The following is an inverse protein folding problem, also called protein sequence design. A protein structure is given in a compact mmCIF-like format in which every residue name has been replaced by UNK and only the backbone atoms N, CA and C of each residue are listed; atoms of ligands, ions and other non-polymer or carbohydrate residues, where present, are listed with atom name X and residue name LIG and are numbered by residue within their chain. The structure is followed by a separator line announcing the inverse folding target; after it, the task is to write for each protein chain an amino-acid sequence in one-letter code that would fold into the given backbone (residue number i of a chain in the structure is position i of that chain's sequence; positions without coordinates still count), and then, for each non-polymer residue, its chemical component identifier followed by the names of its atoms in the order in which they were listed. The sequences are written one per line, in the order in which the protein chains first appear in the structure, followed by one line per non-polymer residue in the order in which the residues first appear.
data_IF_137275868357
#
_entry.id   IF_137275868357
#
_cell.length_a   1.000
_cell.length_b   1.000
_cell.length_c   1.000
_cell.angle_alpha   90.00
_cell.angle_beta   90.00
_cell.angle_gamma   90.00
#
_symmetry.space_group_name_H-M   'P 1'
#
loop_
_entity.id
_entity.type
_entity.pdbx_description
1 polymer ?
#
# COMPACT_ATOMS: atom_id res chain seq x y z
N UNK A 1 -14.64 0.06 22.88
CA UNK A 1 -13.42 0.29 21.53
C UNK A 1 -12.03 1.45 21.59
N UNK A 2 -11.61 0.45 21.79
CA UNK A 2 -10.06 1.11 22.00
C UNK A 2 -9.43 1.40 20.95
N UNK A 3 -9.29 3.11 20.38
CA UNK A 3 -9.13 3.51 19.02
C UNK A 3 -7.31 3.17 19.30
N UNK A 4 -7.34 2.09 18.12
CA UNK A 4 -5.94 2.01 18.09
C UNK A 4 -5.12 3.25 16.95
N UNK A 5 -4.82 4.31 17.60
CA UNK A 5 -3.94 5.50 16.58
C UNK A 5 -2.98 4.55 16.01
N UNK A 6 -3.66 4.23 14.73
CA UNK A 6 -2.54 4.14 13.35
C UNK A 6 -1.23 4.77 13.95
N UNK A 7 -0.34 4.62 13.70
CA UNK A 7 0.89 4.54 14.00
C UNK A 7 1.10 5.50 12.60
N UNK A 8 1.79 6.88 11.98
CA UNK A 8 1.81 7.27 11.11
C UNK A 8 2.48 6.45 10.29
N UNK A 9 2.69 6.33 8.76
CA UNK A 9 3.00 5.74 7.95
C UNK A 9 4.47 6.00 7.98
N UNK A 10 4.82 7.70 8.22
CA UNK A 10 6.44 7.60 8.89
C UNK A 10 6.57 7.56 10.01
N UNK A 11 5.80 7.41 11.07
CA UNK A 11 6.58 7.06 12.76
C UNK A 11 6.69 5.29 12.53
N UNK A 12 6.29 4.78 11.37
CA UNK A 12 6.62 3.31 11.50
C UNK A 12 8.04 2.96 10.71
N UNK A 13 8.34 4.07 9.34
CA UNK A 13 9.11 3.82 8.97
C UNK A 13 10.39 4.65 9.93
N UNK A 14 10.43 4.88 10.90
CA UNK A 14 11.27 5.40 11.94
C UNK A 14 12.04 4.26 12.80
N UNK A 15 10.52 3.11 13.21
CA UNK A 15 11.01 2.64 13.60
C UNK A 15 11.57 1.41 13.77
N UNK A 16 12.86 0.92 14.31
CA UNK A 16 13.81 -0.17 13.84
C UNK A 16 12.84 -1.30 13.26
N UNK A 17 13.48 -1.60 11.80
CA UNK A 17 13.60 -2.17 11.08
C UNK A 17 13.59 -3.82 11.65
N UNK A 18 12.67 -4.71 12.05
CA UNK A 18 12.69 -5.84 12.29
C UNK A 18 12.70 -6.17 10.62
N UNK A 19 13.51 -7.34 10.62
CA UNK A 19 13.37 -8.18 9.55
C UNK A 19 12.07 -8.31 9.14
N UNK A 20 11.84 -8.68 8.08
CA UNK A 20 10.09 -9.06 7.01
C UNK A 20 10.46 -10.63 6.77
N UNK A 21 9.47 -11.62 7.40
CA UNK A 21 10.06 -13.13 7.31
C UNK A 21 8.67 -13.36 6.26
N UNK A 22 9.04 -13.85 5.16
CA UNK A 22 8.19 -14.31 4.07
C UNK A 22 7.08 -15.44 4.09
N UNK A 23 5.98 -16.31 4.01
CA UNK A 23 5.48 -17.48 4.22
C UNK A 23 4.43 -17.25 3.12
N UNK A 24 4.01 -18.52 3.06
CA UNK A 24 2.39 -18.53 2.32
C UNK A 24 1.87 -19.42 3.14
N UNK A 25 0.99 -18.93 3.81
CA UNK A 25 -0.08 -19.47 4.34
C UNK A 25 -1.04 -19.87 4.08
N UNK A 26 -1.28 -21.20 4.84
CA UNK A 26 -1.90 -22.47 4.74
C UNK A 26 -3.53 -22.42 4.46
N UNK A 27 -3.98 -21.81 4.97
CA UNK A 27 -5.78 -21.25 5.64
C UNK A 27 -5.59 -19.53 4.67
N UNK A 28 -6.64 -19.20 4.07
CA UNK A 28 -7.06 -18.05 3.67
C UNK A 28 -6.83 -17.08 5.21
N UNK A 29 -6.25 -15.84 5.01
CA UNK A 29 -5.85 -15.35 6.04
C UNK A 29 -6.55 -13.82 5.68
N UNK A 30 -6.71 -13.40 6.44
CA UNK A 30 -7.09 -11.47 6.72
C UNK A 30 -5.47 -10.58 6.96
N UNK A 31 -6.18 -9.39 5.86
CA UNK A 31 -4.20 -9.09 5.89
C UNK A 31 -4.87 -7.82 7.32
N UNK A 32 -3.64 -7.83 7.95
CA UNK A 32 -3.54 -7.11 9.50
C UNK A 32 -3.79 -5.52 8.42
N UNK A 33 -3.11 -5.23 7.63
CA UNK A 33 -2.65 -3.56 7.14
C UNK A 33 -4.16 -3.45 6.51
N UNK A 34 -4.77 -3.99 6.03
CA UNK A 34 -6.45 -3.43 5.12
C UNK A 34 -7.41 -4.33 5.03
N UNK A 35 -7.39 -5.27 5.93
CA UNK A 35 -8.05 -6.20 6.12
C UNK A 35 -8.99 -7.17 5.08
N UNK A 36 -8.34 -7.26 3.78
CA UNK A 36 -8.14 -8.18 2.86
C UNK A 36 -8.24 -9.48 3.25
N UNK A 37 -9.13 -10.37 2.78
CA UNK A 37 -9.09 -11.37 2.56
C UNK A 37 -8.08 -12.20 1.87
N UNK A 38 -6.64 -12.48 1.68
CA UNK A 38 -6.15 -13.40 0.56
C UNK A 38 -5.83 -14.63 0.78
N UNK A 39 -5.96 -15.23 -0.68
CA UNK A 39 -5.87 -16.95 -0.43
C UNK A 39 -4.99 -17.49 -0.02
N UNK A 40 -4.69 -18.90 -0.24
CA UNK A 40 -3.64 -19.99 -0.14
C UNK A 40 -2.65 -19.34 -0.58
N UNK A 41 -2.02 -18.95 -1.94
CA UNK A 41 -1.16 -18.88 -2.65
C UNK A 41 -0.67 -17.19 -2.83
N UNK A 42 -1.16 -16.85 -1.71
CA UNK A 42 -0.46 -14.96 -1.88
C UNK A 42 0.50 -15.14 -0.60
N UNK A 43 1.44 -14.57 -0.94
CA UNK A 43 2.58 -14.41 -0.16
C UNK A 43 2.40 -13.54 0.77
N UNK A 44 2.27 -13.78 2.18
CA UNK A 44 1.99 -12.55 3.09
C UNK A 44 2.96 -12.29 4.26
N UNK A 45 3.64 -11.52 4.25
CA UNK A 45 5.06 -11.16 5.22
C UNK A 45 4.36 -11.15 6.67
N UNK A 46 4.76 -11.86 7.35
CA UNK A 46 4.67 -11.59 8.98
C UNK A 46 5.97 -10.65 9.94
N UNK A 47 6.08 -9.82 10.03
CA UNK A 47 6.52 -9.14 11.13
C UNK A 47 7.30 -9.83 12.25
N UNK A 48 8.57 -10.03 12.45
CA UNK A 48 9.24 -10.57 13.53
C UNK A 48 8.65 -9.62 14.75
N UNK A 49 8.28 -11.35 15.75
CA UNK A 49 7.35 -10.56 17.14
C UNK A 49 5.84 -10.04 16.94
N UNK A 50 5.50 -10.15 15.86
CA UNK A 50 3.79 -9.86 15.63
C UNK A 50 3.06 -10.87 14.51
N UNK A 51 1.81 -11.13 15.27
CA UNK A 51 1.03 -12.26 14.52
C UNK A 51 0.17 -11.98 13.39
N UNK A 52 1.06 -10.32 12.97
CA UNK A 52 0.49 -9.97 11.84
C UNK A 52 1.10 -10.19 10.18
N UNK A 53 0.04 -10.48 9.98
CA UNK A 53 0.24 -11.25 8.34
C UNK A 53 0.21 -9.55 7.21
N UNK A 54 0.51 -9.20 6.50
CA UNK A 54 0.44 -8.55 5.54
C UNK A 54 0.54 -8.78 4.31
N UNK A 55 -0.63 -8.07 3.41
CA UNK A 55 -0.21 -8.50 1.66
C UNK A 55 0.44 -7.55 1.55
N UNK A 56 1.06 -8.06 0.33
CA UNK A 56 1.87 -7.81 -1.19
C UNK A 56 2.00 -6.19 -0.87
N UNK A 57 0.70 -5.26 -1.10
CA UNK A 57 0.70 -3.81 -1.38
C UNK A 57 0.75 -3.64 0.27
N UNK A 58 0.21 -3.91 1.36
CA UNK A 58 0.25 -3.14 2.91
C UNK A 58 1.85 -3.36 3.25
N UNK A 59 2.50 -4.91 2.55
CA UNK A 59 4.28 -4.41 3.19
C UNK A 59 4.72 -3.77 2.47
N UNK A 60 4.66 -3.17 1.41
CA UNK A 60 5.34 -1.93 0.56
C UNK A 60 5.16 -0.71 1.34
N UNK A 61 4.55 -0.82 2.33
CA UNK A 61 4.73 0.59 3.42
C UNK A 61 5.61 0.23 4.71
N UNK A 62 5.60 -0.69 4.67
CA UNK A 62 6.47 -1.42 6.04
C UNK A 62 7.99 -1.69 6.01
N UNK A 63 8.24 -2.31 4.68
CA UNK A 63 9.91 -3.09 4.17
C UNK A 63 10.64 -1.46 3.78
N UNK A 64 11.66 -1.10 4.90
CA UNK A 64 12.61 -0.34 4.48
C UNK A 64 13.36 -0.60 3.30
N UNK A 65 13.50 -1.93 2.35
CA UNK A 65 14.16 -1.93 1.26
C UNK A 65 13.10 -2.26 0.17
N UNK A 66 11.85 -1.54 0.00
CA UNK A 66 11.24 -1.17 -0.60
C UNK A 66 11.75 -0.07 -1.93
N UNK A 67 11.59 -1.07 -3.25
CA UNK A 67 13.01 -0.68 -4.06
C UNK A 67 11.77 0.83 -4.66
N UNK A 68 12.92 1.70 -4.56
CA UNK A 68 12.32 2.93 -5.65
C UNK A 68 11.62 3.05 -6.55
N UNK A 69 10.33 3.63 -7.07
CA UNK A 69 9.68 3.64 -7.71
C UNK A 69 8.47 2.50 -7.65
N UNK A 70 8.17 1.40 -6.75
CA UNK A 70 7.24 0.85 -6.30
C UNK A 70 6.12 1.69 -5.11
N UNK A 71 5.93 2.46 -4.68
CA UNK A 71 5.47 3.28 -4.33
C UNK A 71 5.29 5.01 -5.08
N UNK A 72 4.80 5.61 -5.21
CA UNK A 72 4.44 6.85 -5.34
C UNK A 72 3.64 7.55 -3.90
N UNK A 73 4.48 8.53 -3.16
CA UNK A 73 3.52 9.43 -2.35
C UNK A 73 2.66 10.75 -2.37
N UNK A 74 1.40 10.15 -1.91
CA UNK A 74 0.25 11.23 -2.10
C UNK A 74 0.15 11.75 -0.79
N UNK A 75 -0.21 13.08 -0.87
CA UNK A 75 -0.88 14.18 0.16
C UNK A 75 -2.57 13.34 0.17
N UNK A 76 -2.99 12.62 1.53
CA UNK A 76 -4.34 12.21 1.48
C UNK A 76 -4.72 11.89 2.91
N UNK A 77 -4.42 13.22 3.70
CA UNK A 77 -4.77 13.06 4.83
C UNK A 77 -6.17 12.47 5.15
N UNK A 78 -7.37 12.63 4.34
CA UNK A 78 -8.56 11.82 4.69
C UNK A 78 -8.49 10.32 4.46
N UNK A 79 -7.72 9.68 4.26
CA UNK A 79 -7.42 8.29 4.32
C UNK A 79 -6.64 7.52 5.31
N UNK A 80 -7.02 6.87 6.22
CA UNK A 80 -6.17 5.79 6.85
C UNK A 80 -5.22 4.82 6.18
N UNK A 81 -3.97 4.85 6.02
CA UNK A 81 -3.21 3.82 4.97
C UNK A 81 -3.93 2.43 4.26
N UNK A 82 -4.39 1.73 5.30
CA UNK A 82 -4.97 0.50 5.60
C UNK A 82 -6.64 0.77 4.26
N UNK A 83 -7.02 2.03 4.76
CA UNK A 83 -8.29 1.88 3.93
C UNK A 83 -7.94 2.53 2.46
N UNK A 84 -6.99 2.93 1.96
CA UNK A 84 -6.76 3.86 1.25
C UNK A 84 -6.04 2.17 0.27
N UNK A 85 -5.40 1.24 0.92
CA UNK A 85 -4.44 0.09 0.53
C UNK A 85 -5.94 -1.16 0.07
N UNK A 86 -7.09 -1.13 0.88
CA UNK A 86 -8.12 -1.38 0.40
C UNK A 86 -8.67 -1.28 -0.65
N UNK A 87 -9.31 -0.05 -0.63
CA UNK A 87 -9.76 0.77 -1.69
C UNK A 87 -8.81 0.32 -3.23
N UNK A 88 -7.79 0.66 -3.23
CA UNK A 88 -6.89 0.60 -4.34
C UNK A 88 -7.06 -0.91 -4.72
N UNK A 89 -7.11 -2.01 -3.99
CA UNK A 89 -6.55 -3.35 -3.95
C UNK A 89 -7.84 -3.58 -4.43
N UNK A 90 -9.29 -3.03 -4.16
CA UNK A 90 -10.30 -3.27 -4.58
C UNK A 90 -10.43 -2.91 -6.74
N UNK A 91 -10.51 -1.25 -6.32
CA UNK A 91 -10.05 -1.04 -7.93
C UNK A 91 -10.17 -1.45 -8.98
N UNK A 92 -8.38 -2.21 -8.49
CA UNK A 92 -7.35 -2.64 -9.09
C UNK A 92 -7.82 -4.24 -9.83
N UNK A 93 -8.62 -4.74 -8.74
CA UNK A 93 -9.09 -6.21 -8.90
C UNK A 93 -10.39 -5.98 -9.69
N UNK A 94 -11.22 -5.24 -9.96
CA UNK A 94 -12.51 -5.03 -10.53
C UNK A 94 -11.34 -4.38 -11.65
N UNK A 95 -10.82 -3.55 -12.19
CA UNK A 95 -10.73 -3.10 -13.62
C UNK A 95 -9.54 -4.14 -14.44
N UNK A 96 -9.14 -4.98 -13.59
CA UNK A 96 -8.15 -6.75 -14.42
C UNK A 96 -9.67 -7.07 -14.39
N UNK A 97 -10.68 -7.53 -13.76
CA UNK A 97 -11.75 -8.91 -13.94
C UNK A 97 -12.42 -8.17 -15.21
N UNK A 98 -12.68 -6.80 -15.44
CA UNK A 98 -13.51 -6.16 -16.79
C UNK A 98 -12.79 -6.29 -17.98
N UNK A 99 -11.31 -6.08 -17.53
CA UNK A 99 -10.32 -6.41 -19.08
C UNK A 99 -10.58 -7.81 -19.16
N UNK A 100 -10.40 -8.85 -18.15
CA UNK A 100 -10.43 -10.26 -18.58
C UNK A 100 -12.02 -10.73 -19.43
N UNK A 101 -12.95 -10.21 -18.78
CA UNK A 101 -14.14 -9.77 -19.22
C UNK A 101 -14.51 -9.28 -20.73
N UNK A 102 -13.20 -8.72 -21.29
CA UNK A 102 -13.65 -8.15 -22.42
C UNK A 102 -14.88 -6.91 -22.16
N UNK A 103 -14.84 -6.38 -21.03
CA UNK A 103 -15.93 -5.19 -20.63
C UNK A 103 -15.27 -4.24 -20.39
N UNK A 104 -14.19 -3.78 -21.39
CA UNK A 104 -13.73 -2.20 -20.72
C UNK A 104 -14.32 -0.61 -20.89
N UNK A 105 -15.36 -1.15 -21.79
CA UNK A 105 -16.15 -0.13 -22.20
C UNK A 105 -17.44 0.89 -21.35
N UNK A 106 -17.70 -0.40 -19.98
CA UNK A 106 -19.01 -0.18 -19.42
C UNK A 106 -18.52 0.89 -18.35
N UNK A 107 -19.91 1.75 -18.36
CA UNK A 107 -20.12 3.10 -17.35
C UNK A 107 -19.34 2.78 -16.28
N UNK A 108 -19.98 1.34 -15.40
CA UNK A 108 -19.64 0.80 -14.39
C UNK A 108 -17.78 0.45 -13.98
N UNK A 109 -17.00 0.83 -15.17
CA UNK A 109 -15.81 0.57 -15.14
C UNK A 109 -15.20 2.07 -15.05
N UNK A 110 -15.51 2.57 -15.73
CA UNK A 110 -15.14 4.00 -16.27
C UNK A 110 -14.81 5.13 -14.68
N UNK A 111 -15.70 4.95 -14.25
CA UNK A 111 -15.67 5.62 -12.61
C UNK A 111 -14.44 5.07 -11.53
N UNK A 112 -14.17 3.79 -11.86
CA UNK A 112 -12.99 3.34 -11.14
C UNK A 112 -11.68 3.42 -12.10
N UNK A 113 -11.62 3.48 -13.02
CA UNK A 113 -10.57 4.60 -13.49
C UNK A 113 -10.27 6.06 -12.96
N UNK A 114 -11.32 6.14 -13.52
CA UNK A 114 -10.96 7.79 -13.29
C UNK A 114 -10.73 7.68 -11.05
N UNK A 115 -11.33 7.10 -10.72
CA UNK A 115 -11.12 7.58 -9.31
C UNK A 115 -9.51 7.07 -8.88
N UNK A 116 -8.81 5.89 -9.57
CA UNK A 116 -7.35 5.96 -9.20
C UNK A 116 -6.79 6.32 -10.08
N UNK A 117 -7.27 7.56 -11.34
CA UNK A 117 -6.57 8.49 -12.02
C UNK A 117 -6.41 9.78 -11.18
N UNK A 118 -7.65 9.90 -10.34
CA UNK A 118 -7.70 10.96 -8.96
C UNK A 118 -6.60 11.10 -7.91
N UNK A 119 -6.82 9.69 -7.41
CA UNK A 119 -5.85 9.63 -6.91
C UNK A 119 -4.20 9.86 -7.24
N UNK A 120 -3.99 9.11 -8.71
CA UNK A 120 -2.38 9.47 -8.64
C UNK A 120 -1.88 10.96 -9.03
N UNK A 121 -3.05 11.84 -9.58
CA UNK A 121 -2.84 13.07 -9.92
C UNK A 121 -2.52 13.82 -8.28
N UNK A 122 -3.28 13.45 -7.63
CA UNK A 122 -2.42 13.93 -6.23
C UNK A 122 -1.11 13.70 -5.65
N UNK A 123 -0.76 12.84 -6.35
CA UNK A 123 0.36 11.73 -6.00
C UNK A 123 0.98 12.52 -6.96
N UNK A 124 1.19 13.51 -8.06
CA UNK A 124 2.12 14.05 -8.97
C UNK A 124 2.38 15.24 -8.25
N UNK A 125 0.81 16.07 -7.79
CA UNK A 125 0.98 16.95 -7.10
C UNK A 125 2.02 17.32 -6.03
N UNK A 126 2.03 16.12 -4.77
CA UNK A 126 2.51 16.43 -3.89
C UNK A 126 4.51 15.88 -4.32
N UNK A 127 4.64 15.23 -5.39
CA UNK A 127 5.77 15.44 -6.13
C UNK A 127 6.25 16.29 -6.50
N UNK A 128 5.36 17.42 -7.24
CA UNK A 128 6.15 18.71 -7.58
C UNK A 128 6.38 19.61 -6.39
N UNK A 129 5.80 19.31 -5.31
CA UNK A 129 6.23 20.22 -3.62
C UNK A 129 7.13 19.65 -3.40
N UNK A 130 7.69 18.09 -3.31
CA UNK A 130 8.21 16.99 -2.66
C UNK A 130 9.07 16.22 -3.29
N UNK A 131 10.11 17.09 -4.07
CA UNK A 131 10.61 16.16 -5.43
C UNK A 131 11.30 14.63 -4.89
N UNK A 132 11.23 14.51 -3.55
CA UNK A 132 12.21 13.28 -2.90
C UNK A 132 11.27 12.58 -2.63
N UNK A 133 10.06 12.34 -2.82
CA UNK A 133 9.47 11.65 -2.35
C UNK A 133 8.83 10.60 -3.23
N UNK A 134 9.45 10.41 -3.94
CA UNK A 134 9.95 9.05 -5.09
C UNK A 134 10.63 8.07 -4.35
N UNK A 135 11.52 8.82 -3.57
CA UNK A 135 12.21 8.09 -3.00
C UNK A 135 12.17 7.34 -1.02
N UNK A 136 11.25 6.44 -0.81
CA UNK A 136 10.84 6.53 0.50
C UNK A 136 12.38 6.65 1.28
N UNK A 137 13.36 5.80 1.07
CA UNK A 137 14.43 5.50 1.68
C UNK A 137 15.28 6.88 2.13
N UNK A 138 15.40 7.09 0.91
CA UNK A 138 16.00 8.70 0.90
C UNK A 138 15.04 9.64 2.29
N UNK A 139 13.71 9.70 1.95
CA UNK A 139 13.14 10.53 2.81
C UNK A 139 12.89 10.16 4.52
N UNK A 140 13.20 8.63 4.66
CA UNK A 140 13.62 8.37 5.42
C UNK A 140 14.90 8.69 6.57
N UNK A 141 15.82 8.46 5.67
CA UNK A 141 17.84 8.87 5.89
C UNK A 141 17.82 10.17 6.08
N UNK A 142 16.67 11.17 5.57
CA UNK A 142 16.86 12.83 5.63
C UNK A 142 16.18 12.91 7.45
N UNK A 143 14.82 12.37 7.59
CA UNK A 143 14.71 12.75 9.02
C UNK A 143 15.13 12.23 9.95
N UNK A 144 15.96 10.61 9.86
CA UNK A 144 16.93 10.06 10.53
C UNK A 144 17.96 11.03 11.02
N UNK A 145 18.64 11.94 9.94
CA UNK A 145 19.68 12.82 10.05
C UNK A 145 19.01 14.28 10.82
N UNK A 146 18.05 14.30 10.85
CA UNK A 146 17.55 15.75 11.55
C UNK A 146 17.88 15.82 12.74
N UNK A 147 17.78 16.75 13.71
CA UNK A 147 17.58 16.61 15.17
C UNK A 147 16.33 16.53 15.85
N UNK A 148 16.58 16.06 16.91
CA UNK A 148 15.19 15.53 17.08
C UNK A 148 13.95 16.41 17.40
N UNK A 149 14.49 17.47 18.01
CA UNK A 149 13.30 18.71 17.49
C UNK A 149 13.20 19.35 16.12
N UNK A 150 13.94 19.16 15.28
CA UNK A 150 13.21 19.32 13.88
C UNK A 150 12.63 17.84 13.36
N UNK A 151 12.60 16.85 13.98
CA UNK A 151 12.12 15.98 13.42
C UNK A 151 10.92 15.87 14.02
N UNK A 152 10.70 16.43 15.27
CA UNK A 152 8.76 16.31 16.16
C UNK A 152 8.62 17.89 15.24
N UNK A 153 9.02 18.56 15.22
CA UNK A 153 8.44 19.14 14.40
C UNK A 153 7.46 18.89 12.61
N UNK A 154 8.51 18.20 11.90
CA UNK A 154 8.16 17.67 10.30
C UNK A 154 6.90 16.72 10.42
N UNK A 155 7.29 15.65 11.68
CA UNK A 155 6.46 14.47 11.68
C UNK A 155 4.58 14.70 11.71
N UNK A 156 4.59 16.43 11.96
CA UNK A 156 3.00 16.56 12.37
C UNK A 156 2.53 17.16 10.89
N UNK A 157 3.59 17.62 10.03
CA UNK A 157 3.79 17.91 8.75
C UNK A 157 3.03 16.88 7.36
N UNK A 158 3.61 16.07 7.91
CA UNK A 158 4.11 14.80 7.42
C UNK A 158 2.64 13.49 8.16
N UNK A 159 2.07 13.97 8.57
CA UNK A 159 0.71 12.90 8.79
C UNK A 159 0.20 12.52 7.81
N UNK A 160 0.05 13.56 6.77
CA UNK A 160 -1.40 13.62 5.77
C UNK A 160 -0.33 12.55 4.66
N UNK A 161 0.66 12.25 4.06
CA UNK A 161 1.46 11.88 3.30
C UNK A 161 0.41 10.08 3.66
N UNK A 162 0.21 9.14 2.67
CA UNK A 162 0.44 8.13 1.99
C UNK A 162 1.14 7.65 0.40
N UNK A 163 1.21 6.11 0.93
CA UNK A 163 1.37 5.47 -0.25
C UNK A 163 0.29 5.50 -1.02
N UNK A 164 0.74 5.04 -2.40
CA UNK A 164 -0.38 4.44 -3.26
C UNK A 164 0.96 3.08 -3.93
N UNK A 165 0.35 2.23 -4.32
CA UNK A 165 1.31 0.91 -4.55
C UNK A 165 1.57 1.09 -6.41
N UNK A 166 2.54 1.60 -7.35
CA UNK A 166 2.74 1.82 -8.31
C UNK A 166 2.38 -0.07 -9.43
N UNK A 167 1.35 0.24 -10.14
CA UNK A 167 0.72 -0.95 -10.19
C UNK A 167 1.93 -1.75 -11.50
N UNK A 168 2.78 -0.86 -11.91
CA UNK A 168 3.53 -1.29 -13.27
C UNK A 168 4.84 -1.89 -12.29
N UNK A 169 5.11 -2.36 -10.80
CA UNK A 169 5.76 -3.18 -10.18
C UNK A 169 5.81 -4.01 -10.56
N UNK A 170 6.88 -5.18 -10.75
CA UNK A 170 6.33 -6.63 -11.13
C UNK A 170 5.69 -7.65 -10.06
N UNK A 171 6.18 -7.36 -8.82
CA UNK A 171 6.03 -8.36 -7.81
C UNK A 171 4.46 -7.79 -7.56
N UNK A 172 3.83 -6.80 -7.27
CA UNK A 172 2.52 -6.25 -7.44
C UNK A 172 1.57 -6.90 -8.56
N UNK A 173 2.06 -6.94 -9.73
CA UNK A 173 1.36 -7.56 -11.09
C UNK A 173 1.54 -8.77 -10.85
N UNK A 174 2.11 -9.22 -10.13
CA UNK A 174 2.35 -11.34 -9.91
C UNK A 174 0.90 -11.44 -8.47
N UNK A 175 0.97 -10.47 -7.99
CA UNK A 175 -0.16 -10.76 -6.51
C UNK A 175 -1.38 -10.76 -7.20
N UNK A 176 -1.56 -9.48 -8.02
CA UNK A 176 -2.87 -9.09 -8.43
C UNK A 176 -3.72 -10.36 -9.46
N UNK A 177 -2.86 -11.23 -10.49
CA UNK A 177 -2.96 -12.37 -10.88
C UNK A 177 -3.38 -13.72 -10.60
N UNK A 178 -2.53 -13.91 -9.24
CA UNK A 178 -2.99 -14.80 -8.57
C UNK A 178 -4.21 -14.65 -7.49
N UNK A 179 -4.19 -13.34 -7.13
CA UNK A 179 -5.44 -13.05 -6.85
C UNK A 179 -6.96 -13.21 -7.22
N UNK A 180 -6.96 -12.48 -8.37
CA UNK A 180 -8.04 -13.16 -9.74
C UNK A 180 -8.47 -14.40 -9.68
N UNK A 181 -6.96 -15.41 -10.04
CA UNK A 181 -6.99 -16.49 -10.07
C UNK A 181 -8.09 -17.42 -9.00
N UNK A 182 -7.69 -17.23 -7.17
CA UNK A 182 -8.29 -17.26 -6.55
C UNK A 182 -9.68 -16.88 -6.39
N UNK A 183 -10.01 -15.68 -6.60
CA UNK A 183 -11.56 -15.19 -6.71
C UNK A 183 -12.33 -16.08 -7.47
N UNK A 184 -11.94 -16.03 -8.89
CA UNK A 184 -12.65 -17.24 -9.96
C UNK A 184 -13.08 -18.53 -9.44
N UNK A 185 -12.52 -19.32 -9.02
CA UNK A 185 -12.47 -20.46 -8.20
C UNK A 185 -13.15 -20.59 -7.42
N UNK A 186 -13.63 -19.41 -6.50
CA UNK A 186 -14.63 -19.32 -5.45
C UNK A 186 -16.24 -19.14 -5.80
N UNK A 187 -16.31 -18.74 -7.42
CA UNK A 187 -17.15 -18.21 -7.88
C UNK A 187 -17.97 -19.50 -8.78
N UNK A 188 -17.17 -20.28 -8.73
CA UNK A 188 -17.66 -21.66 -8.99
C UNK A 188 -18.39 -22.78 -7.78
#
# INVERSE_FOLDING_TARGET
MVDRIEPSLIGRWLAPSGGLEAFAPTPAVICGGCGLGVGRTAILVREPGSDTALCPVCRLGWDPATPAGALVLAWLPEFAQGELNRLYTTLTLDLLRARQAGREAGAGIHWRGELLDGLYARAWSTQRHLPWTQHLSLLRDTLLALPDSERASALPVLAGLRYLPNPRHPPLGVFFRRLLTEFDVAAD
#
